data_IF_841196537185
#
_entry.id   IF_841196537185
#
_cell.length_a   1.000
_cell.length_b   1.000
_cell.length_c   1.000
_cell.angle_alpha   90.00
_cell.angle_beta   90.00
_cell.angle_gamma   90.00
#
_symmetry.space_group_name_H-M   'P 1'
#
loop_
_entity.id
_entity.type
_entity.pdbx_description
1 polymer ?
#
# COMPACT_ATOMS: atom_id res chain seq x y z
N UNK A 1 3.90 9.91 33.83
CA UNK A 1 2.62 10.59 33.11
C UNK A 1 1.38 10.14 32.54
N UNK A 2 0.85 10.98 32.92
CA UNK A 2 -1.05 10.40 33.11
C UNK A 2 -1.07 10.24 31.42
N UNK A 3 -1.91 8.80 31.20
CA UNK A 3 -2.36 8.95 29.75
C UNK A 3 -3.51 9.56 29.40
N UNK A 4 -2.99 10.24 28.33
CA UNK A 4 -3.79 10.66 27.81
C UNK A 4 -5.14 9.90 27.09
N UNK A 5 -6.43 10.19 27.65
CA UNK A 5 -7.84 9.61 26.84
C UNK A 5 -8.20 10.07 25.94
N UNK A 6 -9.12 8.95 25.27
CA UNK A 6 -9.62 9.83 23.60
C UNK A 6 -10.07 11.74 23.63
N UNK A 7 -10.65 12.12 24.76
CA UNK A 7 -10.75 13.65 24.94
C UNK A 7 -9.57 13.83 24.75
N UNK A 8 -8.57 13.76 25.46
CA UNK A 8 -6.97 14.72 24.85
C UNK A 8 -6.54 14.43 23.67
N UNK A 9 -6.85 13.05 23.29
CA UNK A 9 -6.31 13.01 21.47
C UNK A 9 -7.69 13.80 20.44
N UNK A 10 -8.98 14.01 20.97
CA UNK A 10 -9.58 14.85 20.23
C UNK A 10 -8.82 16.50 20.42
N UNK A 11 -8.47 16.62 21.54
CA UNK A 11 -7.87 18.39 21.68
C UNK A 11 -6.54 18.54 20.77
N UNK A 12 -5.64 17.37 20.96
CA UNK A 12 -4.32 17.16 20.45
C UNK A 12 -4.95 17.46 18.77
N UNK A 13 -5.05 16.36 18.09
CA UNK A 13 -5.20 16.33 17.15
C UNK A 13 -6.43 17.16 16.51
N UNK A 14 -6.78 18.14 17.08
CA UNK A 14 -8.10 18.90 16.26
C UNK A 14 -8.45 19.19 15.23
N UNK A 15 -7.12 19.74 14.74
CA UNK A 15 -6.76 20.31 13.26
C UNK A 15 -6.86 19.25 12.34
N UNK A 16 -6.08 18.01 12.35
CA UNK A 16 -6.36 17.28 11.81
C UNK A 16 -7.65 16.03 11.75
N UNK A 17 -8.20 16.03 12.82
CA UNK A 17 -9.56 15.42 13.11
C UNK A 17 -10.36 16.70 12.10
N UNK A 18 -10.10 17.69 12.55
CA UNK A 18 -10.97 18.55 11.07
C UNK A 18 -11.10 18.18 10.08
N UNK A 19 -9.89 18.45 10.09
CA UNK A 19 -9.14 18.48 7.98
C UNK A 19 -10.00 17.03 7.19
N UNK A 20 -9.71 15.77 8.61
CA UNK A 20 -10.26 14.56 7.92
C UNK A 20 -11.75 14.78 7.79
N UNK A 21 -12.41 15.22 8.61
CA UNK A 21 -14.13 15.77 8.41
C UNK A 21 -14.25 16.23 7.27
N UNK A 22 -13.22 17.62 7.27
CA UNK A 22 -14.17 18.18 5.74
C UNK A 22 -14.19 17.44 4.60
N UNK A 23 -13.38 16.66 4.42
CA UNK A 23 -13.77 15.92 3.44
C UNK A 23 -14.86 15.18 2.85
N UNK A 24 -15.51 14.46 3.77
CA UNK A 24 -16.81 14.69 4.14
C UNK A 24 -17.71 15.89 3.61
N UNK A 25 -17.87 16.35 4.05
CA UNK A 25 -18.91 17.32 5.07
C UNK A 25 -18.87 18.60 3.57
N UNK A 26 -17.73 18.62 2.90
CA UNK A 26 -17.26 19.13 1.73
C UNK A 26 -17.98 18.24 0.56
N UNK A 27 -17.95 17.30 0.27
CA UNK A 27 -18.45 16.59 -0.68
C UNK A 27 -17.06 15.88 -1.65
N UNK A 28 -16.00 16.08 -0.94
CA UNK A 28 -14.53 15.87 -1.69
C UNK A 28 -14.56 14.13 -1.67
N UNK A 29 -15.45 13.42 -0.80
CA UNK A 29 -15.52 12.06 -0.75
C UNK A 29 -16.74 12.02 -0.35
N UNK A 30 -17.20 10.77 -0.78
CA UNK A 30 -18.22 10.00 -0.11
C UNK A 30 -18.31 9.94 1.10
N UNK A 31 -17.51 9.22 1.17
CA UNK A 31 -17.01 8.92 2.83
C UNK A 31 -15.85 8.30 3.41
N UNK A 32 -15.37 8.06 4.66
CA UNK A 32 -14.06 7.85 5.11
C UNK A 32 -14.24 7.53 6.39
N UNK A 33 -13.27 6.60 6.22
CA UNK A 33 -13.01 5.54 7.71
C UNK A 33 -11.67 6.16 7.98
N UNK A 34 -11.06 6.55 9.47
CA UNK A 34 -9.72 6.79 10.21
C UNK A 34 -9.40 6.33 11.03
N UNK A 35 -8.02 6.46 11.53
CA UNK A 35 -7.51 6.06 13.16
C UNK A 35 -6.52 7.23 12.85
N UNK A 36 -6.40 7.29 14.44
CA UNK A 36 -5.29 7.99 14.88
C UNK A 36 -4.54 7.23 15.99
N UNK A 37 -3.65 6.77 16.31
CA UNK A 37 -2.91 6.54 18.03
C UNK A 37 -1.94 6.93 17.62
N UNK A 38 -1.92 7.36 19.48
CA UNK A 38 -0.64 7.69 20.16
C UNK A 38 -0.35 6.88 21.09
N UNK A 39 0.74 6.44 21.47
CA UNK A 39 1.33 5.99 22.66
C UNK A 39 0.16 4.70 23.36
N UNK A 40 -0.73 3.83 22.27
CA UNK A 40 -1.52 3.04 23.32
C UNK A 40 -3.12 3.55 22.61
N UNK A 41 -2.99 4.88 22.78
CA UNK A 41 -4.71 5.45 22.58
C UNK A 41 -4.78 5.83 21.33
N UNK A 42 -6.32 5.18 21.06
CA UNK A 42 -6.92 5.42 19.79
C UNK A 42 -7.91 6.34 19.52
N UNK A 43 -7.90 7.27 18.80
CA UNK A 43 -9.39 7.59 18.22
C UNK A 43 -9.69 7.08 17.06
N UNK A 44 -10.92 6.68 16.51
CA UNK A 44 -11.54 6.32 15.39
C UNK A 44 -12.49 7.10 15.09
N UNK A 45 -13.15 7.59 13.68
CA UNK A 45 -14.06 7.93 13.21
C UNK A 45 -14.45 7.11 11.81
N UNK A 46 -16.03 6.69 11.72
CA UNK A 46 -16.62 6.12 10.44
C UNK A 46 -17.68 7.64 9.90
N UNK A 47 -17.65 7.76 8.79
CA UNK A 47 -18.48 9.34 8.56
C UNK A 47 -18.98 9.07 6.88
N UNK A 48 -20.19 9.43 6.08
CA UNK A 48 -20.14 9.36 5.35
C UNK A 48 -21.13 8.43 4.58
N UNK A 49 -20.56 7.95 3.53
CA UNK A 49 -21.63 7.26 2.45
C UNK A 49 -20.57 6.36 1.78
N UNK A 50 -20.69 5.00 2.03
CA UNK A 50 -19.94 3.85 1.18
C UNK A 50 -20.24 4.20 -0.13
N UNK A 51 -21.62 4.04 -0.75
CA UNK A 51 -21.89 4.46 -2.04
C UNK A 51 -23.01 5.36 -2.46
N UNK A 52 -22.67 6.79 -3.46
CA UNK A 52 -23.72 7.60 -3.88
C UNK A 52 -24.09 7.44 -5.00
N UNK A 53 -23.61 6.11 -5.74
CA UNK A 53 -24.22 6.13 -7.01
C UNK A 53 -23.99 4.91 -7.47
N UNK A 54 -25.01 3.65 -7.85
CA UNK A 54 -26.47 4.02 -8.53
C UNK A 54 -27.57 4.45 -7.33
N UNK A 55 -27.00 3.71 -6.63
CA UNK A 55 -27.88 4.25 -5.08
C UNK A 55 -27.19 4.78 -3.76
N UNK A 56 -27.66 5.32 -3.29
CA UNK A 56 -27.03 5.94 -1.67
C UNK A 56 -27.23 4.81 -0.31
N UNK A 57 -25.58 4.45 0.08
CA UNK A 57 -25.59 3.56 0.76
C UNK A 57 -24.69 4.26 1.96
N UNK A 58 -24.94 4.27 3.53
CA UNK A 58 -24.29 4.63 3.99
C UNK A 58 -23.09 3.77 4.17
N UNK A 59 -21.89 4.20 5.13
CA UNK A 59 -20.81 3.57 5.48
C UNK A 59 -20.79 3.23 6.59
N UNK A 60 -20.54 1.70 7.33
CA UNK A 60 -20.75 1.12 7.98
C UNK A 60 -19.00 0.78 8.71
N UNK A 61 -19.28 0.91 10.30
CA UNK A 61 -17.60 0.30 10.34
C UNK A 61 -17.57 -1.35 9.59
N UNK A 62 -16.21 -1.46 9.31
CA UNK A 62 -15.78 -2.62 9.36
C UNK A 62 -15.91 -3.08 7.68
N UNK A 63 -16.74 -2.39 6.86
CA UNK A 63 -16.62 -2.55 5.39
C UNK A 63 -15.04 -2.36 5.48
N UNK A 64 -14.65 -3.00 3.77
CA UNK A 64 -13.50 -3.42 3.29
C UNK A 64 -13.16 -2.33 2.04
N UNK A 65 -11.75 -1.84 2.59
CA UNK A 65 -11.57 -1.02 0.80
C UNK A 65 -10.73 -1.85 0.47
N UNK A 66 -10.65 -1.39 -0.82
CA UNK A 66 -9.77 -1.32 -2.14
C UNK A 66 -8.79 -0.64 -1.96
N UNK A 67 -7.61 -1.63 -0.90
CA UNK A 67 -6.20 -0.93 -0.55
C UNK A 67 -5.09 -0.19 -1.37
N UNK A 68 -5.27 -0.95 -2.88
CA UNK A 68 -4.84 0.20 -4.08
C UNK A 68 -3.51 -0.31 -3.84
N UNK A 69 -2.69 0.39 -3.79
CA UNK A 69 -0.50 0.21 -4.09
C UNK A 69 -0.49 0.15 -2.08
N UNK A 70 -1.22 0.36 -1.18
CA UNK A 70 -1.27 -0.13 0.21
C UNK A 70 -0.52 -1.74 0.36
N UNK A 71 -1.43 -2.21 -0.65
CA UNK A 71 -0.88 -3.59 -0.61
C UNK A 71 0.59 -4.17 -1.05
N UNK A 72 1.07 -3.12 -1.74
CA UNK A 72 2.88 -3.56 -1.54
C UNK A 72 3.46 -3.69 -0.46
N UNK A 73 2.85 -2.33 0.35
CA UNK A 73 4.05 -2.09 1.57
C UNK A 73 3.70 -2.80 2.69
N UNK A 74 1.71 -3.46 2.73
CA UNK A 74 1.17 -4.13 3.70
C UNK A 74 1.30 -5.78 3.58
N UNK A 75 1.18 -6.03 1.98
CA UNK A 75 1.87 -7.21 1.66
C UNK A 75 3.29 -8.03 1.25
N UNK A 76 3.54 -7.50 -0.14
CA UNK A 76 4.34 -7.77 -0.76
C UNK A 76 5.48 -7.51 -0.03
N UNK A 77 6.10 -6.66 0.85
CA UNK A 77 6.99 -6.01 1.50
C UNK A 77 7.74 -7.04 2.38
N UNK A 78 6.76 -7.20 3.30
CA UNK A 78 6.52 -8.07 4.67
C UNK A 78 7.31 -9.69 3.97
N UNK A 79 6.74 -10.08 3.11
CA UNK A 79 6.95 -11.57 2.29
C UNK A 79 8.83 -11.68 1.77
N UNK A 80 8.63 -9.71 1.19
CA UNK A 80 9.81 -10.26 -0.01
C UNK A 80 11.19 -9.32 1.08
N UNK A 81 10.89 -9.00 2.98
CA UNK A 81 11.77 -9.38 3.75
C UNK A 81 12.18 -10.23 4.48
N UNK A 82 10.87 -10.91 4.44
CA UNK A 82 10.93 -12.38 4.87
C UNK A 82 11.77 -13.39 4.17
N UNK A 83 11.79 -13.03 3.19
CA UNK A 83 12.94 -14.02 2.11
C UNK A 83 14.17 -13.45 1.94
N UNK A 84 14.64 -12.10 2.03
CA UNK A 84 15.65 -11.76 2.45
C UNK A 84 16.41 -12.35 3.93
N UNK A 85 15.98 -12.23 4.73
CA UNK A 85 16.19 -12.27 6.90
C UNK A 85 16.08 -14.35 6.54
N UNK A 86 15.78 -14.92 5.43
CA UNK A 86 15.90 -15.90 5.34
C UNK A 86 16.83 -16.25 4.21
N UNK A 87 17.67 -15.38 4.36
CA UNK A 87 18.77 -15.79 3.07
C UNK A 87 18.75 -16.31 1.36
N UNK A 88 17.20 -16.01 1.32
CA UNK A 88 16.35 -17.42 -0.25
C UNK A 88 16.92 -15.96 -0.98
N UNK A 89 17.02 -13.87 -0.41
CA UNK A 89 17.22 -13.27 -1.41
C UNK A 89 18.09 -12.23 -0.58
N UNK A 90 18.51 -11.65 -1.91
CA UNK A 90 19.66 -10.43 -1.15
C UNK A 90 19.00 -8.80 -1.99
N UNK A 91 19.51 -7.98 -1.32
CA UNK A 91 18.94 -6.75 -2.11
C UNK A 91 19.46 -6.21 -3.04
N UNK A 92 21.00 -6.62 -3.54
CA UNK A 92 21.73 -6.70 -4.23
C UNK A 92 21.90 -7.61 -5.32
N UNK A 93 20.80 -8.64 -5.41
CA UNK A 93 20.85 -9.52 -6.67
C UNK A 93 19.75 -8.89 -7.37
N UNK A 94 20.26 -9.19 -8.93
CA UNK A 94 19.94 -8.77 -10.29
C UNK A 94 18.42 -9.46 -10.50
N UNK A 95 17.43 -8.96 -10.78
CA UNK A 95 16.60 -9.07 -11.13
C UNK A 95 16.19 -10.13 -11.83
N UNK A 96 17.33 -10.09 -13.13
CA UNK A 96 17.35 -11.25 -14.16
C UNK A 96 17.59 -12.67 -13.27
N UNK A 97 18.25 -12.69 -12.64
CA UNK A 97 18.94 -13.96 -11.62
C UNK A 97 17.05 -14.88 -11.42
N UNK A 98 16.15 -14.22 -11.24
CA UNK A 98 15.08 -14.60 -10.90
C UNK A 98 14.37 -14.67 -11.78
N UNK A 99 13.93 -13.67 -12.91
CA UNK A 99 13.35 -13.49 -13.94
C UNK A 99 13.86 -13.57 -14.94
N UNK A 100 14.17 -14.98 -15.61
CA UNK A 100 15.21 -14.79 -16.49
C UNK A 100 14.76 -14.20 -18.12
N UNK A 101 13.54 -14.29 -18.23
CA UNK A 101 12.89 -13.59 -19.18
C UNK A 101 13.01 -11.93 -19.79
N UNK A 102 13.36 -11.27 -18.02
CA UNK A 102 13.46 -10.46 -18.58
C UNK A 102 15.13 -9.91 -19.09
N UNK A 103 15.69 -9.25 -19.77
CA UNK A 103 16.86 -9.47 -20.44
C UNK A 103 17.77 -8.54 -19.35
N UNK A 104 17.51 -7.19 -18.91
CA UNK A 104 18.29 -6.23 -18.24
C UNK A 104 18.95 -6.60 -17.01
N UNK A 105 20.23 -6.68 -16.98
CA UNK A 105 20.73 -7.47 -15.53
C UNK A 105 21.07 -6.12 -14.54
N UNK A 106 20.88 -5.05 -14.76
CA UNK A 106 21.17 -4.06 -14.12
C UNK A 106 20.33 -3.93 -12.98
N UNK A 107 19.47 -3.38 -12.93
CA UNK A 107 18.10 -3.75 -11.73
C UNK A 107 18.31 -4.60 -11.03
N UNK A 108 18.14 -4.02 -9.45
CA UNK A 108 18.41 -5.49 -8.29
C UNK A 108 16.99 -5.22 -7.90
N UNK A 109 17.02 -5.87 -6.52
CA UNK A 109 15.54 -6.16 -5.85
C UNK A 109 15.81 -5.24 -4.77
N UNK A 110 16.86 -4.13 -4.62
CA UNK A 110 16.90 -3.26 -4.00
C UNK A 110 16.29 -2.01 -5.34
N UNK A 111 16.38 -1.79 -5.87
CA UNK A 111 15.91 -0.86 -7.00
C UNK A 111 14.99 -1.25 -6.98
N UNK A 112 14.26 -2.24 -7.03
CA UNK A 112 12.44 -2.04 -7.15
C UNK A 112 11.90 -2.17 -6.09
N UNK A 113 12.49 -2.17 -4.90
CA UNK A 113 12.03 -2.01 -4.01
C UNK A 113 12.14 -0.31 -3.34
N UNK A 114 12.99 0.90 -4.07
CA UNK A 114 12.80 1.64 -3.82
C UNK A 114 12.45 2.73 -4.98
N UNK A 115 11.94 2.09 -6.15
CA UNK A 115 11.47 2.13 -7.22
C UNK A 115 12.57 3.56 -8.22
N UNK A 116 13.75 2.96 -8.14
CA UNK A 116 15.15 3.06 -8.60
C UNK A 116 15.44 2.74 -9.55
N UNK A 117 14.73 1.81 -9.81
CA UNK A 117 15.01 0.53 -11.21
C UNK A 117 14.89 0.66 -12.77
N UNK A 118 14.63 1.90 -13.02
CA UNK A 118 14.35 2.71 -14.41
C UNK A 118 13.31 1.71 -15.52
N UNK A 119 12.77 0.74 -14.88
CA UNK A 119 12.06 -0.26 -15.71
C UNK A 119 10.81 0.57 -16.33
N UNK A 120 10.42 0.64 -17.35
CA UNK A 120 9.96 1.44 -18.25
C UNK A 120 9.07 0.60 -19.49
N UNK A 121 8.15 1.09 -19.84
CA UNK A 121 7.78 0.46 -20.79
C UNK A 121 6.08 0.54 -20.73
N UNK A 122 5.65 0.76 -22.35
CA UNK A 122 3.60 1.13 -22.18
C UNK A 122 3.54 -0.87 -23.10
N UNK A 123 2.47 -1.18 -22.69
CA UNK A 123 1.84 -2.56 -22.92
C UNK A 123 0.64 -1.53 -23.82
N UNK A 124 0.66 -1.75 -24.79
CA UNK A 124 -0.27 -2.17 -25.78
C UNK A 124 -2.19 -2.84 -24.68
N UNK A 125 -3.33 -1.88 -25.02
CA UNK A 125 -4.70 -2.99 -24.60
C UNK A 125 -4.21 -3.94 -23.05
N UNK A 126 -3.71 -3.57 -22.29
CA UNK A 126 -2.97 -4.38 -21.44
C UNK A 126 -4.14 -5.10 -20.19
N UNK A 127 -5.45 -4.19 -20.50
CA UNK A 127 -6.80 -4.57 -19.82
C UNK A 127 -7.75 -5.63 -21.01
N UNK A 128 -7.15 -5.91 -22.27
CA UNK A 128 -7.54 -6.77 -22.42
C UNK A 128 -6.97 -8.04 -23.00
N UNK A 129 -5.32 -8.26 -22.56
CA UNK A 129 -4.61 -9.71 -22.47
C UNK A 129 -4.91 -10.33 -21.16
N UNK A 130 -5.07 -11.96 -21.22
CA UNK A 130 -5.03 -12.87 -20.41
C UNK A 130 -3.98 -12.62 -19.37
N UNK A 131 -4.18 -13.43 -18.05
CA UNK A 131 -3.15 -13.16 -16.91
C UNK A 131 -1.51 -13.46 -17.71
N UNK A 132 -1.40 -14.69 -18.15
CA UNK A 132 -0.38 -14.97 -18.77
C UNK A 132 0.34 -13.72 -19.73
N UNK A 133 -0.43 -13.42 -20.71
CA UNK A 133 0.08 -12.51 -21.35
C UNK A 133 0.30 -11.56 -21.03
N UNK A 134 -0.49 -10.64 -19.86
CA UNK A 134 0.16 -9.85 -19.77
C UNK A 134 1.06 -9.80 -18.45
N UNK A 135 1.54 -11.20 -18.06
CA UNK A 135 3.20 -11.60 -17.15
C UNK A 135 4.06 -11.55 -18.72
N UNK A 136 3.29 -11.97 -19.16
CA UNK A 136 4.62 -12.31 -20.59
C UNK A 136 5.25 -11.21 -21.03
N UNK A 137 3.70 -9.64 -21.30
CA UNK A 137 4.28 -8.64 -21.86
C UNK A 137 5.30 -8.16 -20.85
N UNK A 138 4.83 -7.77 -19.57
CA UNK A 138 5.80 -7.41 -18.65
C UNK A 138 7.25 -7.68 -18.51
N UNK A 139 7.77 -8.86 -18.64
CA UNK A 139 8.75 -9.43 -18.65
C UNK A 139 9.64 -9.63 -19.59
N UNK A 140 9.19 -9.35 -21.14
CA UNK A 140 9.82 -9.22 -22.30
C UNK A 140 9.60 -7.93 -22.96
N UNK A 141 8.71 -7.19 -22.26
CA UNK A 141 8.82 -5.80 -23.14
C UNK A 141 8.80 -4.66 -22.41
N UNK A 142 9.10 -4.70 -21.20
CA UNK A 142 9.78 -3.74 -20.79
C UNK A 142 10.99 -3.55 -21.02
N UNK A 143 11.68 -2.08 -20.48
CA UNK A 143 13.41 -2.17 -20.46
C UNK A 143 13.82 -1.54 -19.72
N UNK A 144 14.83 -0.91 -19.11
CA UNK A 144 15.57 0.41 -18.21
C UNK A 144 16.01 1.38 -19.06
N UNK A 145 15.45 2.46 -19.21
CA UNK A 145 15.90 3.64 -18.73
C UNK A 145 17.23 4.12 -18.11
N UNK A 146 17.51 5.65 -18.47
CA UNK A 146 19.15 6.64 -17.96
C UNK A 146 18.44 6.84 -16.50
N UNK A 147 17.33 6.22 -16.22
CA UNK A 147 16.86 6.63 -14.61
C UNK A 147 17.76 5.94 -13.50
N UNK A 148 17.64 4.90 -14.14
CA UNK A 148 18.28 3.93 -13.31
C UNK A 148 19.62 4.41 -12.24
N UNK A 149 19.27 4.20 -10.66
CA UNK A 149 20.13 4.53 -9.77
C UNK A 149 19.97 6.18 -10.02
N UNK A 150 19.05 6.93 -10.74
CA UNK A 150 19.25 8.29 -10.63
C UNK A 150 18.15 9.64 -10.35
N UNK A 151 17.47 8.58 -10.44
CA UNK A 151 15.67 9.26 -9.95
C UNK A 151 14.93 7.95 -8.89
N UNK A 152 14.04 8.52 -8.56
CA UNK A 152 12.67 7.96 -7.91
C UNK A 152 11.84 7.98 -8.83
N UNK A 153 11.41 7.26 -9.60
CA UNK A 153 10.51 6.44 -10.46
C UNK A 153 9.26 5.48 -9.77
N UNK A 154 8.35 6.03 -9.43
CA UNK A 154 7.09 5.19 -8.68
C UNK A 154 6.69 3.98 -9.76
N UNK A 155 6.56 3.19 -9.59
CA UNK A 155 6.37 2.07 -10.92
C UNK A 155 5.71 0.99 -10.22
N UNK A 156 4.38 0.39 -10.91
CA UNK A 156 3.79 -0.78 -10.54
C UNK A 156 4.60 -1.91 -10.32
N UNK A 157 4.86 -1.92 -11.77
CA UNK A 157 6.01 -3.21 -12.11
C UNK A 157 6.82 -3.54 -11.53
N UNK A 158 7.59 -3.03 -10.94
CA UNK A 158 8.52 -2.87 -9.69
C UNK A 158 8.01 -4.04 -8.36
N UNK A 159 6.05 -3.82 -8.29
CA UNK A 159 5.96 -4.59 -7.43
C UNK A 159 5.51 -5.69 -7.89
N UNK A 160 5.00 -5.79 -9.62
CA UNK A 160 4.76 -7.16 -9.80
C UNK A 160 5.91 -8.20 -10.24
N UNK A 161 7.18 -7.41 -10.40
CA UNK A 161 8.56 -8.26 -10.55
C UNK A 161 8.59 -8.92 -9.21
N UNK A 162 8.70 -8.13 -8.21
CA UNK A 162 8.75 -8.74 -6.33
C UNK A 162 7.88 -9.74 -6.19
N UNK A 163 6.94 -9.73 -6.54
CA UNK A 163 6.03 -10.51 -6.71
C UNK A 163 6.38 -11.84 -6.92
N UNK A 164 6.65 -11.94 -8.75
CA UNK A 164 6.81 -13.15 -9.59
C UNK A 164 8.09 -13.74 -8.74
N UNK A 165 9.10 -12.88 -8.38
CA UNK A 165 10.29 -13.13 -8.15
C UNK A 165 10.04 -14.11 -6.16
N UNK A 166 8.97 -13.62 -5.54
CA UNK A 166 8.42 -14.21 -4.35
C UNK A 166 7.79 -15.83 -4.80
N UNK A 167 7.46 -15.43 -6.03
CA UNK A 167 6.72 -17.17 -6.81
C UNK A 167 7.39 -17.78 -6.94
N UNK A 168 8.88 -17.21 -7.76
CA UNK A 168 9.53 -17.86 -7.75
C UNK A 168 10.39 -18.86 -6.81
N UNK A 169 10.89 -18.14 -5.83
CA UNK A 169 11.41 -18.69 -4.49
C UNK A 169 10.47 -19.66 -3.65
N UNK A 170 9.27 -19.70 -3.49
CA UNK A 170 8.25 -20.01 -2.80
C UNK A 170 7.35 -21.37 -2.84
N UNK A 171 7.35 -21.15 -4.68
CA UNK A 171 6.39 -22.26 -5.25
C UNK A 171 5.06 -21.81 -5.47
N UNK A 172 4.63 -20.65 -4.89
CA UNK A 172 3.07 -19.94 -4.50
C UNK A 172 3.21 -18.71 -4.96
N UNK A 173 1.75 -18.62 -5.19
CA UNK A 173 1.04 -17.35 -5.92
C UNK A 173 1.71 -16.52 -4.62
N UNK A 174 2.13 -14.92 -5.08
CA UNK A 174 2.09 -13.79 -4.23
C UNK A 174 1.27 -13.47 -3.50
N UNK A 175 0.05 -13.84 -3.69
CA UNK A 175 -1.15 -13.37 -2.81
C UNK A 175 -1.56 -14.75 -1.47
N UNK A 176 -1.04 -15.96 -2.14
CA UNK A 176 -1.22 -16.86 -0.84
C UNK A 176 0.03 -16.87 -0.10
N UNK A 177 1.50 -16.01 -0.69
CA UNK A 177 2.03 -16.25 0.63
C UNK A 177 1.64 -14.57 1.50
N UNK A 178 1.15 -13.80 1.05
CA UNK A 178 0.84 -12.69 1.54
C UNK A 178 -0.04 -12.69 3.01
N UNK A 179 -1.42 -14.28 2.43
CA UNK A 179 -2.18 -14.51 3.45
C UNK A 179 -1.06 -15.65 4.28
N UNK A 180 -0.52 -16.37 3.87
CA UNK A 180 0.09 -17.37 5.03
C UNK A 180 1.04 -17.21 6.09
N UNK A 181 2.12 -15.66 5.02
CA UNK A 181 3.66 -15.18 5.58
C UNK A 181 3.28 -13.93 6.88
N UNK A 182 1.82 -13.05 6.17
CA UNK A 182 1.94 -11.69 6.78
C UNK A 182 0.44 -12.12 7.66
N UNK A 183 -0.58 -12.22 6.70
CA UNK A 183 -2.51 -12.05 7.27
C UNK A 183 -2.57 -13.15 8.18
N UNK A 184 -2.45 -14.31 8.33
CA UNK A 184 -2.65 -15.25 9.24
C UNK A 184 -1.62 -15.10 10.45
N UNK A 185 -0.17 -14.83 11.05
CA UNK A 185 0.41 -14.70 11.74
C UNK A 185 -0.04 -13.72 12.36
N UNK A 186 -0.15 -12.33 11.80
CA UNK A 186 -1.11 -10.98 12.06
C UNK A 186 -2.13 -11.03 12.80
N UNK A 187 -3.23 -12.41 12.24
CA UNK A 187 -4.28 -12.40 12.53
C UNK A 187 -5.20 -11.10 11.63
N UNK A 188 -4.87 -11.08 10.69
CA UNK A 188 -5.86 -9.82 9.60
C UNK A 188 -7.39 -10.55 9.01
N UNK A 189 -7.81 -11.37 9.62
CA UNK A 189 -8.85 -11.73 9.41
C UNK A 189 -10.27 -10.96 8.61
N UNK A 190 -10.20 -9.82 8.18
CA UNK A 190 -11.00 -9.20 7.91
C UNK A 190 -10.50 -8.57 6.24
N UNK A 191 -8.66 -8.82 5.92
CA UNK A 191 -8.01 -8.53 5.00
C UNK A 191 -7.64 -9.81 3.98
N UNK A 192 -8.23 -9.50 3.04
CA UNK A 192 -8.42 -10.59 1.96
C UNK A 192 -8.19 -10.01 0.14
N UNK A 193 -8.08 -11.01 -0.04
CA UNK A 193 -7.94 -10.84 -1.91
C UNK A 193 -9.08 -10.82 -2.35
N UNK A 194 -10.11 -11.90 -2.24
CA UNK A 194 -11.66 -12.47 -2.36
C UNK A 194 -12.56 -11.56 -1.38
N UNK A 195 -13.01 -10.33 -1.16
CA UNK A 195 -13.84 -9.79 -0.41
C UNK A 195 -15.51 -9.87 -0.54
N UNK A 196 -16.22 -9.86 -0.08
CA UNK A 196 -17.50 -9.99 -0.29
C UNK A 196 -18.04 -8.49 -0.86
N UNK A 197 -18.85 -8.67 -1.92
CA UNK A 197 -19.26 -7.48 -2.27
C UNK A 197 -20.16 -6.63 -1.19
N UNK A 198 -21.14 -7.35 -0.99
CA UNK A 198 -21.72 -6.64 0.36
C UNK A 198 -20.87 -5.75 1.78
N UNK A 199 -19.86 -6.39 1.90
CA UNK A 199 -19.03 -5.93 2.72
C UNK A 199 -17.99 -4.69 2.12
N UNK A 200 -18.11 -4.67 1.07
CA UNK A 200 -17.04 -4.33 0.40
C UNK A 200 -17.62 -2.44 0.03
N UNK A 201 -16.78 -1.60 0.11
CA UNK A 201 -16.92 -0.34 -0.29
C UNK A 201 -16.24 -0.09 -1.64
N UNK A 202 -17.32 0.47 -2.18
CA UNK A 202 -17.65 0.79 -3.91
C UNK A 202 -16.07 1.78 -4.62
N UNK A 203 -16.11 1.45 -5.02
CA UNK A 203 -14.88 2.17 -5.99
C UNK A 203 -15.45 3.08 -7.37
N UNK A 204 -15.12 2.32 -8.35
CA UNK A 204 -15.94 3.46 -9.67
C UNK A 204 -16.83 3.01 -10.10
N UNK A 205 -17.27 4.36 -11.04
CA UNK A 205 -18.05 3.34 -12.00
C UNK A 205 -18.24 3.92 -13.18
N UNK A 206 -17.65 2.60 -13.76
CA UNK A 206 -17.02 2.68 -15.00
C UNK A 206 -17.91 1.65 -16.16
N UNK A 207 -17.62 2.27 -17.63
CA UNK A 207 -18.67 2.00 -18.99
C UNK A 207 -18.08 0.73 -19.13
N UNK A 208 -17.89 0.20 -19.14
CA UNK A 208 -17.13 -1.77 -19.21
C UNK A 208 -17.46 -2.78 -17.98
N UNK A 209 -16.85 -2.25 -16.65
CA UNK A 209 -16.97 -2.95 -15.92
C UNK A 209 -18.24 -2.75 -14.64
N UNK A 210 -19.49 -1.22 -15.19
CA UNK A 210 -20.50 -1.04 -14.17
C UNK A 210 -19.66 -0.26 -12.68
N UNK A 211 -20.56 -0.78 -11.76
CA UNK A 211 -20.11 -0.39 -10.59
C UNK A 211 -19.01 -1.37 -9.89
N UNK A 212 -17.81 -0.87 -9.47
CA UNK A 212 -17.19 -1.82 -9.25
C UNK A 212 -16.71 -2.09 -7.75
N UNK A 213 -17.46 -3.05 -7.39
CA UNK A 213 -17.53 -3.48 -5.84
C UNK A 213 -16.91 -4.62 -5.57
N UNK A 214 -16.09 -5.07 -4.68
CA UNK A 214 -15.76 -6.33 -4.24
C UNK A 214 -14.62 -7.03 -5.11
N UNK A 215 -13.78 -5.94 -6.16
CA UNK A 215 -12.93 -6.38 -7.15
C UNK A 215 -11.91 -5.20 -7.32
N UNK A 216 -11.14 -5.74 -7.29
CA UNK A 216 -10.13 -4.95 -7.52
C UNK A 216 -10.17 -3.60 -8.27
N UNK A 217 -10.04 -2.81 -8.08
CA UNK A 217 -9.88 -1.11 -8.92
C UNK A 217 -9.02 -1.31 -10.24
N UNK A 218 -7.49 -1.45 -9.54
CA UNK A 218 -6.47 -1.41 -10.43
C UNK A 218 -6.65 -2.35 -11.99
N UNK A 219 -6.63 -2.04 -12.56
CA UNK A 219 -7.04 -3.02 -13.74
C UNK A 219 -5.61 -4.44 -14.20
N UNK A 220 -4.35 -4.03 -13.33
CA UNK A 220 -3.24 -5.05 -13.85
C UNK A 220 -3.79 -6.62 -12.57
N UNK A 221 -4.55 -5.34 -11.37
CA UNK A 221 -4.57 -6.73 -10.26
C UNK A 221 -5.83 -7.42 -10.22
N UNK A 222 -6.50 -6.91 -11.55
CA UNK A 222 -8.38 -7.34 -12.04
C UNK A 222 -7.69 -8.21 -12.75
N UNK A 223 -6.49 -8.44 -13.49
CA UNK A 223 -6.26 -8.99 -14.73
C UNK A 223 -5.64 -10.43 -14.45
N UNK A 224 -4.11 -9.91 -13.31
CA UNK A 224 -3.28 -10.93 -13.04
C UNK A 224 -4.20 -11.21 -11.52
N UNK A 225 -5.02 -11.05 -11.04
CA UNK A 225 -5.32 -12.24 -9.59
C UNK A 225 -4.29 -12.27 -9.42
N UNK A 226 -3.95 -13.66 -8.60
CA UNK A 226 -3.11 -13.81 -7.57
C UNK A 226 -2.00 -13.76 -7.62
N UNK A 227 -1.52 -13.31 -8.94
CA UNK A 227 -0.02 -12.72 -8.86
C UNK A 227 0.65 -11.82 -9.00
N UNK A 228 -0.66 -10.59 -8.55
CA UNK A 228 -0.39 -9.11 -8.71
C UNK A 228 0.28 -8.76 -7.23
N UNK A 229 1.44 -8.75 -6.98
CA UNK A 229 1.60 -7.92 -5.86
C UNK A 229 1.94 -6.72 -5.82
N UNK A 230 1.39 -5.82 -6.27
CA UNK A 230 1.21 -4.28 -6.44
C UNK A 230 -0.33 -3.98 -6.33
N UNK A 231 -1.17 -4.54 -5.86
CA UNK A 231 -2.67 -3.97 -5.75
C UNK A 231 -3.03 -4.98 -5.63
N UNK A 232 -4.98 -5.35 -5.50
CA UNK A 232 -5.75 -6.04 -4.60
C UNK A 232 -6.08 -6.31 -3.95
N UNK A 233 -6.02 -6.15 -2.71
CA UNK A 233 -5.93 -6.48 -1.45
C UNK A 233 -7.03 -5.69 -0.92
N UNK A 234 -7.64 -6.40 0.02
CA UNK A 234 -9.15 -5.92 0.58
C UNK A 234 -8.80 -5.73 2.38
N UNK A 235 -9.01 -4.37 2.91
CA UNK A 235 -8.94 -4.60 4.33
C UNK A 235 -10.22 -3.61 4.73
N UNK A 236 -9.88 -3.46 6.41
CA UNK A 236 -10.46 -2.94 6.93
C UNK A 236 -9.67 -1.81 8.02
N UNK A 237 -10.41 -0.92 8.72
CA UNK A 237 -9.93 -0.01 9.35
C UNK A 237 -8.99 -0.93 10.73
N UNK A 238 -10.21 -1.38 11.42
CA UNK A 238 -9.26 -2.60 12.71
C UNK A 238 -8.23 -3.39 12.08
N UNK A 239 -8.31 -3.90 11.28
CA UNK A 239 -6.96 -5.34 10.45
C UNK A 239 -5.64 -4.39 10.30
N UNK A 240 -6.34 -2.94 9.83
CA UNK A 240 -4.69 -1.69 9.26
C UNK A 240 -4.23 -1.66 10.43
N UNK A 241 -5.15 -1.19 11.76
CA UNK A 241 -4.36 -1.23 13.06
C UNK A 241 -3.35 -2.20 13.53
N UNK A 242 -4.32 -3.35 13.55
CA UNK A 242 -3.47 -4.36 14.17
C UNK A 242 -1.79 -4.30 13.49
N UNK A 243 -2.18 -4.41 12.05
CA UNK A 243 -0.78 -4.09 11.25
C UNK A 243 0.10 -3.09 11.70
N UNK A 244 -0.73 -1.87 12.02
CA UNK A 244 0.21 -1.04 11.97
C UNK A 244 0.96 -0.81 13.52
N UNK A 245 0.43 -0.96 14.59
CA UNK A 245 0.84 -1.63 15.96
C UNK A 245 1.71 -2.44 15.87
N UNK A 246 1.80 -3.68 15.33
CA UNK A 246 2.76 -4.67 15.09
C UNK A 246 3.57 -4.40 14.12
N UNK A 247 3.74 -3.45 13.62
CA UNK A 247 4.91 -3.35 12.39
C UNK A 247 5.95 -2.33 13.47
N UNK A 248 5.30 -1.40 14.62
CA UNK A 248 5.89 -0.07 14.93
C UNK A 248 6.42 -0.48 16.43
N UNK A 249 5.72 -1.43 16.88
CA UNK A 249 5.87 -1.81 18.50
C UNK A 249 6.30 -4.03 18.56
N UNK A 250 6.09 -4.35 17.88
CA UNK A 250 6.80 -6.04 17.78
C UNK A 250 7.55 -6.21 16.75
N UNK A 251 7.63 -5.39 15.67
CA UNK A 251 8.22 -5.78 14.95
C UNK A 251 7.37 -6.71 13.54
N UNK A 252 5.79 -6.46 13.43
CA UNK A 252 5.07 -8.11 12.78
C UNK A 252 5.01 -8.82 13.35
N UNK A 253 4.87 -8.97 15.19
CA UNK A 253 4.80 -9.54 16.13
C UNK A 253 5.97 -10.75 15.66
N UNK A 254 7.33 -10.16 15.56
CA UNK A 254 8.38 -11.23 15.31
C UNK A 254 8.30 -11.56 14.23
N UNK A 255 7.70 -11.36 13.05
CA UNK A 255 7.56 -11.99 11.84
C UNK A 255 9.12 -11.02 10.97
N UNK A 256 9.53 -10.23 11.72
CA UNK A 256 10.93 -9.28 10.92
C UNK A 256 11.73 -8.84 12.11
N UNK A 257 12.96 -9.15 11.80
CA UNK A 257 14.34 -9.24 13.04
C UNK A 257 13.90 -7.66 13.28
N UNK A 258 15.03 -6.87 14.35
CA UNK A 258 14.83 -5.39 14.51
C UNK A 258 15.84 -4.67 12.96
N UNK A 259 16.81 -5.58 12.71
CA UNK A 259 17.70 -5.11 11.57
C UNK A 259 16.64 -4.27 10.64
N UNK A 260 15.70 -5.75 10.28
CA UNK A 260 14.93 -5.58 9.22
C UNK A 260 13.71 -4.38 9.14
N UNK A 261 13.43 -4.18 10.18
CA UNK A 261 12.55 -3.19 10.79
C UNK A 261 13.39 -1.64 10.89
N UNK A 262 14.45 -1.94 11.01
CA UNK A 262 15.40 -0.32 10.78
C UNK A 262 15.24 0.01 9.70
N UNK A 263 15.98 -0.89 8.50
CA UNK A 263 15.90 -0.68 6.85
C UNK A 263 14.48 0.18 6.50
N UNK A 264 13.36 -0.54 7.37
CA UNK A 264 12.29 0.18 6.39
C UNK A 264 12.06 1.71 7.03
N UNK A 265 12.70 2.27 8.21
CA UNK A 265 12.66 3.67 8.58
C UNK A 265 13.84 4.15 8.06
N UNK A 266 14.57 3.93 7.16
CA UNK A 266 16.31 4.43 6.95
C UNK A 266 15.96 4.63 4.88
N UNK A 267 16.31 5.88 4.58
CA UNK A 267 16.54 6.32 2.69
C UNK A 267 17.83 4.51 2.73
N UNK A 268 16.81 4.07 1.56
CA UNK A 268 17.89 2.69 1.12
C UNK A 268 17.76 2.57 -0.74
N UNK A 269 17.82 4.04 -1.15
CA UNK A 269 18.39 4.41 -2.78
C UNK A 269 19.93 4.22 -2.16
N UNK A 270 20.19 4.00 -4.30
CA UNK A 270 21.56 3.57 -4.56
C UNK A 270 21.80 5.45 -4.85
N UNK A 271 21.34 6.41 -4.89
CA UNK A 271 21.16 7.66 -5.25
C UNK A 271 22.07 8.50 -4.38
N UNK A 272 23.25 8.97 -4.85
CA UNK A 272 23.75 9.77 -4.14
C UNK A 272 23.08 11.07 -2.92
N UNK A 273 23.57 11.16 -1.88
CA UNK A 273 22.42 12.33 -1.40
C UNK A 273 21.63 11.61 -0.44
N UNK A 274 20.50 12.83 0.21
CA UNK A 274 19.52 11.92 1.31
C UNK A 274 18.10 12.49 0.03
N UNK A 275 17.53 10.66 0.22
CA UNK A 275 16.04 10.83 -0.53
C UNK A 275 15.32 9.86 0.31
N UNK A 276 14.53 10.81 0.18
CA UNK A 276 12.60 10.06 0.40
C UNK A 276 11.90 9.09 0.61
N UNK A 277 12.61 7.88 0.23
CA UNK A 277 12.71 6.15 -0.18
C UNK A 277 13.10 4.93 0.40
N UNK A 278 12.57 4.41 1.54
CA UNK A 278 12.86 3.26 1.96
C UNK A 278 12.29 2.01 1.20
N UNK A 279 12.73 0.39 1.35
CA UNK A 279 12.20 -0.37 1.29
C UNK A 279 10.39 -0.56 0.93
N UNK A 280 9.72 0.07 -0.07
CA UNK A 280 8.62 0.13 -0.44
C UNK A 280 7.92 1.18 0.32
N UNK A 281 8.69 1.59 1.24
CA UNK A 281 7.90 2.64 1.70
C UNK A 281 8.30 4.15 1.72
N UNK A 282 7.78 5.40 1.24
CA UNK A 282 7.82 6.74 1.09
C UNK A 282 8.24 7.33 2.84
N UNK A 283 9.66 7.80 2.42
CA UNK A 283 9.90 8.75 4.14
C UNK A 283 9.72 10.48 4.41
N UNK A 284 8.80 10.53 5.38
CA UNK A 284 8.95 11.55 5.67
C UNK A 284 10.05 11.87 6.85
N UNK A 285 10.11 12.95 7.50
CA UNK A 285 10.66 13.56 8.38
C UNK A 285 10.08 14.39 9.67
N UNK A 286 9.92 14.24 10.65
CA UNK A 286 9.52 14.47 11.76
C UNK A 286 9.94 16.50 11.95
N UNK A 287 9.08 17.65 12.42
CA UNK A 287 9.89 18.47 12.15
C UNK A 287 11.29 18.99 13.08
N UNK A 288 11.07 18.28 14.55
CA UNK A 288 11.36 18.63 15.78
C UNK A 288 12.74 17.79 15.38
N UNK A 289 13.22 16.98 15.25
CA UNK A 289 14.76 16.30 15.54
C UNK A 289 15.38 15.73 14.23
N UNK A 290 14.19 15.15 13.01
CA UNK A 290 14.07 14.52 11.75
C UNK A 290 14.50 13.60 11.66
N UNK A 291 13.86 12.77 12.38
CA UNK A 291 13.85 11.03 12.61
C UNK A 291 12.79 10.79 11.30
N UNK A 292 13.18 9.12 10.69
CA UNK A 292 11.97 9.51 9.98
C UNK A 292 11.07 8.57 10.33
N UNK A 293 9.55 9.13 9.37
CA UNK A 293 8.72 8.51 9.20
C UNK A 293 8.32 7.92 8.11
N UNK A 294 7.55 6.78 7.72
CA UNK A 294 7.27 5.81 6.93
C UNK A 294 5.72 6.13 6.62
N UNK A 295 5.49 6.50 5.17
CA UNK A 295 4.16 6.46 4.99
C UNK A 295 4.01 5.70 3.48
N UNK A 296 2.68 5.35 3.40
CA UNK A 296 2.24 4.94 1.65
C UNK A 296 0.91 5.43 1.29
N UNK A 297 0.63 5.77 0.17
CA UNK A 297 -0.50 5.90 -0.36
C UNK A 297 -1.29 5.26 -1.55
N UNK A 298 -2.47 4.31 -1.36
CA UNK A 298 -3.30 4.04 -2.28
C UNK A 298 -4.38 4.96 -3.46
N UNK A 299 -4.27 4.05 -4.70
CA UNK A 299 -5.24 5.47 -5.46
C UNK A 299 -6.60 5.34 -5.16
N UNK A 300 -7.29 4.38 -4.33
CA UNK A 300 -8.54 4.49 -4.38
C UNK A 300 -8.82 5.80 -3.51
N UNK A 301 -7.71 6.29 -3.11
CA UNK A 301 -7.66 7.30 -1.56
C UNK A 301 -7.26 6.95 -0.31
N UNK A 302 -6.52 5.64 0.08
CA UNK A 302 -6.24 5.53 1.25
C UNK A 302 -4.92 5.51 1.42
N UNK A 303 -4.32 5.90 2.38
CA UNK A 303 -3.08 6.16 3.08
C UNK A 303 -2.83 5.50 4.45
N UNK A 304 -1.85 5.39 4.59
CA UNK A 304 -1.16 5.63 6.29
C UNK A 304 0.28 5.87 5.93
N UNK A 305 0.64 6.95 7.70
CA UNK A 305 1.62 7.00 8.31
C UNK A 305 2.04 6.39 9.48
N UNK A 306 3.01 6.20 9.24
CA UNK A 306 3.39 5.94 10.85
C UNK A 306 4.77 6.18 11.36
N UNK A 307 4.81 6.08 12.87
CA UNK A 307 5.60 6.72 13.65
C UNK A 307 6.05 5.82 14.49
N UNK A 308 7.63 4.98 14.27
CA UNK A 308 7.83 4.51 15.76
C UNK A 308 8.19 4.73 16.04
N UNK A 309 8.91 5.58 16.36
CA UNK A 309 9.87 6.42 17.42
C UNK A 309 9.16 7.25 19.02
N UNK A 310 8.19 7.83 18.05
CA UNK A 310 7.08 8.17 19.01
C UNK A 310 5.47 7.52 18.90
N UNK A 311 6.07 6.09 18.57
CA UNK A 311 4.71 5.28 19.13
C UNK A 311 3.28 5.91 18.51
N UNK A 312 3.39 6.67 17.12
CA UNK A 312 2.22 7.47 16.68
C UNK A 312 2.12 6.73 15.41
N UNK A 313 0.66 7.12 14.67
CA UNK A 313 -0.13 6.68 13.41
C UNK A 313 -1.01 7.45 13.12
N UNK A 314 -1.25 7.08 11.50
CA UNK A 314 -2.62 7.33 11.41
C UNK A 314 -3.11 6.60 10.25
N UNK A 315 -4.25 6.04 9.69
CA UNK A 315 -4.71 5.47 9.16
C UNK A 315 -6.08 5.99 8.42
N UNK A 316 -5.96 6.26 6.88
CA UNK A 316 -6.76 6.89 6.33
C UNK A 316 -7.77 6.06 5.42
N UNK A 317 -9.01 5.87 5.14
CA UNK A 317 -9.84 5.10 4.36
C UNK A 317 -10.96 5.63 3.73
N UNK A 318 -10.55 6.12 2.14
CA UNK A 318 -11.82 6.90 1.74
C UNK A 318 -12.19 5.97 0.36
N UNK A 319 -12.99 6.67 -0.16
CA UNK A 319 -13.53 5.70 -1.65
C UNK A 319 -13.66 7.14 -2.77
N UNK A 320 -12.11 7.85 -2.49
CA UNK A 320 -12.30 9.29 -3.44
C UNK A 320 -12.43 9.15 -4.80
N UNK A 321 -12.58 7.25 -5.20
CA UNK A 321 -12.50 6.91 -6.54
C UNK A 321 -13.87 6.61 -6.96
N UNK A 322 -14.59 7.14 -6.36
CA UNK A 322 -16.16 6.82 -6.11
C UNK A 322 -17.03 8.14 -6.29
N UNK A 323 -18.17 8.24 -7.64
CA UNK A 323 -18.14 7.02 -8.43
C UNK A 323 -17.34 7.70 -9.54
N UNK A 324 -16.21 7.99 -9.23
CA UNK A 324 -15.38 8.79 -10.62
C UNK A 324 -13.90 8.66 -9.86
N UNK A 325 -12.95 8.26 -11.14
CA UNK A 325 -11.66 8.94 -10.31
C UNK A 325 -11.28 9.80 -10.91
N UNK A 326 -12.05 10.67 -11.48
CA UNK A 326 -11.50 12.09 -11.61
C UNK A 326 -11.85 12.85 -10.44
N UNK A 327 -11.09 12.66 -9.48
CA UNK A 327 -10.76 13.45 -8.16
C UNK A 327 -10.22 14.28 -7.72
N UNK A 328 -9.64 15.53 -7.88
CA UNK A 328 -8.43 16.13 -7.83
C UNK A 328 -8.72 16.83 -7.23
N UNK A 329 -9.37 17.52 -6.29
CA UNK A 329 -9.75 18.12 -5.06
C UNK A 329 -9.52 17.28 -3.81
N UNK A 330 -9.59 16.01 -4.14
CA UNK A 330 -9.02 14.93 -2.77
C UNK A 330 -7.63 15.29 -2.80
N UNK A 331 -6.71 14.90 -3.84
CA UNK A 331 -5.52 15.17 -3.98
C UNK A 331 -4.47 16.22 -3.28
N UNK A 332 -5.45 17.43 -3.83
CA UNK A 332 -4.79 18.51 -3.03
C UNK A 332 -5.01 18.99 -1.59
N UNK A 333 -6.11 18.35 -1.14
CA UNK A 333 -6.73 18.75 0.01
C UNK A 333 -6.42 17.36 0.95
N UNK A 334 -5.66 16.58 0.62
CA UNK A 334 -4.96 15.50 1.38
C UNK A 334 -3.49 16.32 1.35
N UNK A 335 -2.62 16.85 0.25
CA UNK A 335 -1.24 17.40 0.64
C UNK A 335 -1.45 18.57 1.55
N UNK A 336 -2.77 19.18 2.22
CA UNK A 336 -3.37 20.47 3.26
C UNK A 336 -3.11 19.43 4.38
N UNK A 337 -2.96 18.30 4.76
CA UNK A 337 -3.38 17.77 6.15
C UNK A 337 -2.08 17.19 6.58
#
# INVERSE_FOLDING_TARGET
>A
MERMGETGMKKQYRETIAGLNRLVEQGIVPGISYALFDHGIEYREVKGYAEIQPKKEPLRAKMQYDLASLTKVIGTVPVIAIAIQAGKLKLTDPVQKYLPEFKDSRPTIQNLLTHTSGICGYIPHRDELTAKELKQAYLTQQHVDSSLNRQIKYADVNFLYLGWIAEKIYGQSIQSLIQSQVLDPLRMKETTFEPLAVNSVPTEVQAKRGLIRGTAHDPKAYVLGAECGCAGMFSTLDDLLLYSHALIETNLNGLLDDWMVDQLFKDQTLIPGEHSRSLGWKLLHAVNDRHCIISHTGFTGTWLILDREEDQGMIVLTNRVHPTAQNNAYLQARDQL
#
